data_IF_194729787784
#
_entry.id   IF_194729787784
#
_cell.length_a   1.000
_cell.length_b   1.000
_cell.length_c   1.000
_cell.angle_alpha   90.00
_cell.angle_beta   90.00
_cell.angle_gamma   90.00
#
_symmetry.space_group_name_H-M   'P 1'
#
loop_
_entity.id
_entity.type
_entity.pdbx_description
1 polymer ?
#
# COMPACT_ATOMS: atom_id res chain seq x y z
N UNK A 1 25.95 -12.75 -7.35
CA UNK A 1 25.62 -11.78 -6.07
C UNK A 1 24.73 -12.18 -5.19
N UNK A 2 25.32 -12.79 -3.50
CA UNK A 2 24.53 -12.79 -2.84
C UNK A 2 23.71 -11.77 -1.96
N UNK A 3 22.89 -11.45 -1.51
CA UNK A 3 22.02 -10.15 -0.53
C UNK A 3 22.92 -9.68 0.38
N UNK A 4 23.94 -10.72 0.71
CA UNK A 4 24.20 -9.80 1.73
C UNK A 4 25.86 -9.29 0.95
N UNK A 5 26.18 -9.69 0.14
CA UNK A 5 27.58 -9.31 -1.15
C UNK A 5 26.87 -7.87 -1.50
N UNK A 6 25.49 -7.68 -2.12
CA UNK A 6 25.43 -6.73 -2.67
C UNK A 6 25.45 -5.58 -1.89
N UNK A 7 24.79 -5.94 -0.05
CA UNK A 7 24.44 -4.69 0.69
C UNK A 7 25.86 -4.63 1.28
N UNK A 8 26.82 -5.42 1.29
CA UNK A 8 27.99 -4.52 1.39
C UNK A 8 28.55 -4.10 1.00
N UNK A 9 28.36 -4.28 -0.63
CA UNK A 9 28.61 -3.11 -1.71
C UNK A 9 28.54 -1.81 -1.57
N UNK A 10 26.68 -1.63 -1.34
CA UNK A 10 26.32 -0.97 -0.64
C UNK A 10 26.52 -0.12 0.08
N UNK A 11 27.40 -0.59 0.97
CA UNK A 11 27.65 0.05 2.44
C UNK A 11 29.54 0.52 2.27
N UNK A 12 30.27 -0.29 1.17
CA UNK A 12 31.55 0.25 0.63
C UNK A 12 31.49 1.45 -0.24
N UNK A 13 30.13 1.41 -1.04
CA UNK A 13 30.39 2.84 -1.64
C UNK A 13 29.64 4.20 -0.60
N UNK A 14 29.10 3.89 0.02
CA UNK A 14 29.25 4.94 1.38
C UNK A 14 30.69 5.45 1.84
N UNK A 15 31.28 4.24 1.83
CA UNK A 15 32.54 5.06 2.40
C UNK A 15 33.61 5.54 0.48
N UNK A 16 32.99 5.53 0.04
CA UNK A 16 33.64 6.37 -1.16
C UNK A 16 34.52 7.59 -0.82
N UNK A 17 35.49 8.39 -1.68
CA UNK A 17 36.19 9.07 -1.69
C UNK A 17 35.48 10.50 -2.17
N UNK A 18 34.32 9.90 -3.30
CA UNK A 18 33.61 10.71 -4.42
C UNK A 18 32.70 11.16 -3.43
N UNK A 19 32.27 12.44 -2.57
CA UNK A 19 30.96 13.06 -2.35
C UNK A 19 29.33 12.93 -2.90
N UNK A 20 29.48 12.45 -3.65
CA UNK A 20 28.17 12.65 -4.49
C UNK A 20 27.80 10.84 -4.55
N UNK A 21 28.70 10.38 -4.33
CA UNK A 21 28.50 8.61 -4.49
C UNK A 21 28.25 8.55 -3.23
N UNK A 22 29.07 8.47 -2.02
CA UNK A 22 28.72 8.74 -0.82
C UNK A 22 27.65 9.47 -0.26
N UNK A 23 27.30 10.71 -0.49
CA UNK A 23 26.03 10.91 0.10
C UNK A 23 24.92 10.11 -0.69
N UNK A 24 24.90 9.68 -2.47
CA UNK A 24 23.87 8.80 -2.47
C UNK A 24 23.61 7.21 -1.91
N UNK A 25 24.59 7.12 -1.93
CA UNK A 25 24.80 5.46 -1.10
C UNK A 25 24.34 5.57 0.49
N UNK A 26 24.91 7.29 0.81
CA UNK A 26 24.08 7.40 2.51
C UNK A 26 22.76 7.44 2.80
N UNK A 27 22.09 7.98 2.01
CA UNK A 27 20.86 8.17 2.05
C UNK A 27 19.95 6.98 0.84
N UNK A 28 20.46 6.34 0.35
CA UNK A 28 19.69 4.64 0.45
C UNK A 28 19.84 3.66 1.91
N UNK A 29 21.03 3.44 2.30
CA UNK A 29 20.79 2.92 3.55
C UNK A 29 20.77 3.30 4.44
N UNK A 30 19.93 4.52 4.71
CA UNK A 30 19.47 5.53 5.93
C UNK A 30 17.66 5.08 5.27
N UNK A 31 17.43 4.90 4.23
CA UNK A 31 16.50 4.50 3.73
C UNK A 31 15.82 3.10 3.69
N UNK A 32 17.02 2.13 3.67
CA UNK A 32 16.64 0.60 3.99
C UNK A 32 16.49 0.40 4.85
N UNK A 33 17.55 0.84 6.06
CA UNK A 33 17.58 0.77 7.25
C UNK A 33 16.15 1.51 8.09
N UNK A 34 15.58 2.27 7.71
CA UNK A 34 13.76 2.96 8.15
C UNK A 34 13.27 1.78 7.96
N UNK A 35 12.82 0.97 6.72
CA UNK A 35 12.35 -0.39 6.28
C UNK A 35 12.20 -1.30 7.16
N UNK A 36 13.89 -1.74 7.37
CA UNK A 36 14.22 -2.77 8.52
C UNK A 36 13.49 -2.66 9.85
N UNK A 37 14.00 -1.13 10.19
CA UNK A 37 13.00 -0.66 11.46
C UNK A 37 11.51 -0.99 11.88
N UNK A 38 10.64 -1.30 10.11
CA UNK A 38 9.66 -1.76 10.32
C UNK A 38 9.35 -2.98 10.09
N UNK A 39 10.45 -4.12 10.34
CA UNK A 39 10.62 -5.29 10.17
C UNK A 39 9.90 -5.52 8.77
N UNK A 40 10.60 -4.86 7.23
CA UNK A 40 10.39 -5.04 6.14
C UNK A 40 11.87 -5.25 5.76
N UNK A 41 11.82 -6.54 4.92
CA UNK A 41 13.59 -6.67 4.33
C UNK A 41 13.03 -6.16 2.66
N UNK A 42 13.98 -5.59 2.21
CA UNK A 42 14.30 -5.27 0.96
C UNK A 42 14.32 -6.31 -0.17
N UNK A 43 14.33 -6.29 -0.92
CA UNK A 43 14.50 -7.37 -2.47
C UNK A 43 16.01 -7.47 -2.77
N UNK A 44 16.38 -8.41 -3.52
CA UNK A 44 18.04 -8.49 -4.03
C UNK A 44 17.76 -7.82 -5.32
N UNK A 45 16.64 -7.67 -5.30
CA UNK A 45 16.34 -6.93 -7.06
C UNK A 45 16.63 -4.93 -6.51
N UNK A 46 16.09 -4.48 -5.59
CA UNK A 46 16.10 -3.18 -5.09
C UNK A 46 17.45 -3.00 -5.31
N UNK A 47 18.46 -3.69 -4.19
CA UNK A 47 19.72 -3.85 -3.87
C UNK A 47 20.52 -3.44 -5.20
N UNK A 48 20.92 -4.06 -6.21
CA UNK A 48 20.91 -4.34 -7.98
C UNK A 48 20.67 -2.52 -7.93
N UNK A 49 19.61 -2.30 -8.46
CA UNK A 49 19.26 -0.98 -8.74
C UNK A 49 19.72 0.09 -8.10
N UNK A 50 19.45 0.14 -6.64
CA UNK A 50 20.36 1.04 -5.81
C UNK A 50 21.84 1.38 -6.21
N UNK A 51 22.69 0.29 -6.34
CA UNK A 51 23.94 0.26 -5.98
C UNK A 51 24.12 0.26 -7.84
N UNK A 52 23.98 0.29 -8.93
CA UNK A 52 23.69 0.72 -10.45
C UNK A 52 23.08 2.28 -10.50
N UNK A 53 22.50 2.70 -9.57
CA UNK A 53 21.98 4.22 -8.84
C UNK A 53 23.35 5.09 -8.75
N UNK A 54 23.29 4.65 -7.67
CA UNK A 54 24.67 5.32 -7.17
C UNK A 54 25.80 4.78 -7.81
N UNK A 55 26.16 4.44 -8.65
CA UNK A 55 27.44 4.22 -9.60
C UNK A 55 27.22 5.61 -10.50
N UNK A 56 25.74 5.78 -10.84
CA UNK A 56 25.17 6.83 -12.04
C UNK A 56 25.51 6.11 -13.28
N UNK A 57 25.01 4.78 -13.12
CA UNK A 57 24.57 3.62 -14.42
C UNK A 57 23.01 4.05 -14.74
N UNK A 58 22.25 3.84 -13.93
CA UNK A 58 20.84 4.53 -13.64
C UNK A 58 20.58 6.12 -12.94
N UNK A 59 19.40 6.45 -13.60
CA UNK A 59 18.75 7.47 -12.54
C UNK A 59 17.81 7.16 -12.02
N UNK A 60 17.34 7.90 -10.92
CA UNK A 60 16.10 7.46 -9.93
C UNK A 60 15.16 7.68 -10.42
N UNK A 61 14.72 8.21 -11.16
CA UNK A 61 13.35 8.09 -12.02
C UNK A 61 13.63 6.80 -12.59
N UNK A 62 14.42 5.89 -13.31
CA UNK A 62 14.58 4.84 -13.61
C UNK A 62 14.44 3.45 -12.57
N UNK A 63 15.31 3.92 -11.71
CA UNK A 63 15.15 3.11 -10.60
C UNK A 63 13.69 2.67 -10.43
N UNK A 64 12.74 3.74 -10.13
CA UNK A 64 11.31 3.97 -9.41
C UNK A 64 10.55 3.43 -11.29
N UNK A 65 11.02 3.63 -11.97
CA UNK A 65 10.63 2.52 -13.47
C UNK A 65 10.44 1.15 -13.21
N UNK A 66 11.69 0.86 -13.12
CA UNK A 66 12.17 -0.89 -12.81
C UNK A 66 11.23 -1.20 -11.96
N UNK A 67 11.29 -0.82 -10.81
CA UNK A 67 10.35 -1.33 -9.68
C UNK A 67 8.96 -1.45 -9.94
N UNK A 68 8.39 -0.61 -10.82
CA UNK A 68 6.76 -0.63 -11.08
C UNK A 68 6.80 -1.74 -11.96
N UNK A 69 7.95 -1.75 -13.04
CA UNK A 69 7.94 -3.01 -14.26
C UNK A 69 7.89 -4.17 -13.21
N UNK A 70 9.01 -4.56 -12.47
CA UNK A 70 9.10 -6.03 -12.12
C UNK A 70 8.62 -6.07 -10.74
N UNK A 71 7.53 -5.54 -9.89
CA UNK A 71 6.93 -5.98 -9.05
C UNK A 71 5.21 -5.40 -9.90
N UNK A 72 4.76 -4.81 -10.79
CA UNK A 72 3.45 -4.27 -11.37
C UNK A 72 3.53 -3.33 -10.43
N UNK A 73 2.21 -2.82 -11.10
CA UNK A 73 1.82 -0.96 -10.78
C UNK A 73 0.92 -1.64 -9.26
N UNK A 74 0.90 -2.81 -8.65
CA UNK A 74 0.29 -3.37 -8.08
C UNK A 74 1.02 -2.72 -6.33
N UNK A 75 1.90 -2.00 -6.48
CA UNK A 75 2.44 -1.13 -5.63
C UNK A 75 1.71 -0.06 -5.75
N UNK A 76 0.80 0.66 -4.84
CA UNK A 76 -0.19 1.29 -4.79
C UNK A 76 -0.88 1.86 -6.06
N UNK A 77 -1.90 0.97 -6.99
CA UNK A 77 -2.81 1.56 -6.79
C UNK A 77 -3.31 2.87 -5.79
N UNK A 78 -2.87 3.89 -5.31
CA UNK A 78 -3.23 4.71 -4.54
C UNK A 78 -5.26 5.31 -5.63
N UNK A 79 -5.84 3.99 -6.37
CA UNK A 79 -7.19 4.31 -6.63
C UNK A 79 -7.95 4.98 -5.35
N UNK A 80 -8.67 6.06 -5.26
CA UNK A 80 -8.98 6.48 -5.02
C UNK A 80 -10.15 5.82 -4.03
N UNK A 81 -10.40 4.81 -4.00
CA UNK A 81 -11.21 3.92 -3.62
C UNK A 81 -10.27 3.05 -2.97
N UNK A 82 -9.92 3.36 -1.59
CA UNK A 82 -9.60 2.73 -0.24
C UNK A 82 -9.95 3.05 0.52
N UNK A 83 -11.37 3.85 0.42
CA UNK A 83 -12.43 4.14 1.12
C UNK A 83 -13.59 3.29 0.31
N UNK A 84 -13.77 2.85 -0.59
CA UNK A 84 -14.53 2.50 -1.43
C UNK A 84 -14.60 0.52 -0.67
N UNK A 85 -15.05 0.26 0.86
CA UNK A 85 -15.04 -1.06 1.20
C UNK A 85 -15.85 -1.95 0.08
N UNK A 86 -16.00 -2.44 -1.12
CA UNK A 86 -16.53 -2.26 -2.34
C UNK A 86 -18.01 -2.54 -1.49
N UNK A 87 -18.16 -1.12 -1.30
CA UNK A 87 -19.98 -0.99 -0.91
C UNK A 87 -20.47 -0.53 -2.06
N UNK A 88 -21.41 -1.85 -2.79
CA UNK A 88 -22.96 -0.33 -3.77
C UNK A 88 -23.08 0.93 -2.82
N UNK A 89 -23.24 2.06 -3.16
CA UNK A 89 -24.41 3.17 -3.30
C UNK A 89 -25.23 2.77 -3.58
N UNK A 90 -26.75 2.15 -3.18
CA UNK A 90 -27.86 1.98 -3.18
C UNK A 90 -28.54 3.32 -3.88
N UNK A 91 -29.48 3.87 -4.53
CA UNK A 91 -30.67 5.09 -4.27
C UNK A 91 -31.08 4.42 -3.56
N UNK A 92 -32.21 5.41 -2.74
CA UNK A 92 -33.35 5.45 -2.05
C UNK A 92 -34.49 4.84 -2.44
N UNK A 93 -34.18 4.81 -3.61
CA UNK A 93 -36.00 3.99 -4.42
C UNK A 93 -35.50 2.66 -4.72
N UNK A 94 -34.40 2.32 -4.80
CA UNK A 94 -33.13 1.21 -5.38
C UNK A 94 -34.62 -0.45 -4.68
N UNK A 95 -34.53 -1.16 -5.47
CA UNK A 95 -35.48 -2.06 -5.31
C UNK A 95 -34.69 -3.38 -4.12
N UNK A 96 -33.90 -3.08 -4.61
CA UNK A 96 -32.48 -3.74 -3.52
C UNK A 96 -32.78 -3.55 -2.68
N UNK A 97 -33.29 -2.24 -1.52
CA UNK A 97 -33.37 -1.55 0.29
C UNK A 97 -34.39 -2.80 0.07
N UNK A 98 -35.25 -3.20 -0.46
CA UNK A 98 -36.99 -3.69 0.22
C UNK A 98 -36.23 -5.27 0.50
N UNK A 99 -35.33 -6.02 -0.52
CA UNK A 99 -34.97 -7.34 -0.08
C UNK A 99 -33.86 -7.38 0.86
N UNK A 100 -33.08 -6.54 0.91
CA UNK A 100 -32.22 -6.04 2.21
C UNK A 100 -33.38 -6.23 3.40
N UNK A 101 -33.99 -5.22 3.77
CA UNK A 101 -34.53 -5.20 4.86
C UNK A 101 -35.43 -6.49 5.53
N UNK A 102 -36.16 -7.62 3.92
CA UNK A 102 -36.81 -8.36 4.06
C UNK A 102 -35.67 -9.49 4.45
N UNK A 103 -34.35 -9.31 3.83
CA UNK A 103 -33.88 -10.81 4.50
C UNK A 103 -33.28 -10.56 6.28
N UNK A 104 -33.18 -9.27 6.46
CA UNK A 104 -32.58 -8.83 8.13
C UNK A 104 -33.73 -9.04 8.66
N UNK A 105 -34.85 -9.30 8.34
CA UNK A 105 -36.09 -8.93 9.36
C UNK A 105 -36.07 -10.59 9.55
N UNK A 106 -36.08 -11.51 8.52
CA UNK A 106 -35.93 -12.98 8.84
C UNK A 106 -34.94 -13.17 10.00
N UNK A 107 -33.76 -12.78 9.56
CA UNK A 107 -32.39 -13.16 10.49
C UNK A 107 -32.47 -12.31 12.23
N UNK A 108 -33.54 -10.75 11.84
CA UNK A 108 -32.92 -10.46 13.00
C UNK A 108 -34.60 -9.92 13.91
N UNK A 109 -35.54 -10.94 13.99
CA UNK A 109 -37.22 -10.31 13.93
C UNK A 109 -37.33 -9.25 15.00
N UNK A 110 -36.45 -9.84 16.89
CA UNK A 110 -36.99 -9.27 17.72
C UNK A 110 -36.62 -7.47 17.51
N UNK A 111 -35.25 -7.32 17.15
CA UNK A 111 -34.79 -6.03 16.62
C UNK A 111 -36.57 -5.28 15.57
N UNK A 112 -36.51 -5.58 14.16
CA UNK A 112 -37.31 -4.79 13.45
C UNK A 112 -38.53 -4.72 14.06
N UNK A 113 -39.01 -5.60 15.14
CA UNK A 113 -40.61 -5.59 16.05
C UNK A 113 -40.73 -4.38 17.02
N UNK A 114 -38.99 -3.82 17.44
CA UNK A 114 -38.97 -2.79 18.04
C UNK A 114 -39.13 -1.77 17.26
N UNK A 115 -37.98 -1.75 15.92
CA UNK A 115 -37.87 -0.50 15.33
C UNK A 115 -38.99 -0.31 14.41
N UNK A 116 -40.62 -1.18 14.52
CA UNK A 116 -41.39 -0.99 13.98
C UNK A 116 -42.22 -0.32 14.83
N UNK A 117 -42.46 -0.87 16.38
CA UNK A 117 -42.64 0.27 17.58
C UNK A 117 -42.47 1.26 17.43
N UNK A 118 -41.54 2.08 17.52
CA UNK A 118 -40.71 3.53 17.38
C UNK A 118 -40.98 3.87 16.27
N UNK A 119 -41.11 3.59 14.88
CA UNK A 119 -41.49 4.27 13.45
C UNK A 119 -43.20 4.44 14.07
N UNK A 120 -44.15 3.69 14.71
CA UNK A 120 -45.51 3.52 14.94
C UNK A 120 -45.56 5.49 15.79
N UNK A 121 -44.53 4.97 17.25
CA UNK A 121 -45.11 6.38 17.74
C UNK A 121 -44.42 7.84 17.70
N UNK A 122 -43.29 7.87 16.06
CA UNK A 122 -43.40 8.83 15.54
C UNK A 122 -44.48 9.66 14.47
N UNK A 123 -45.28 8.77 14.29
CA UNK A 123 -46.14 9.00 12.97
C UNK A 123 -47.65 9.16 14.18
N UNK A 124 -47.74 9.35 15.19
CA UNK A 124 -48.79 10.04 16.02
C UNK A 124 -47.88 11.49 16.50
#
# INVERSE_FOLDING_TARGET
MTYEEKYQELVELSHSDNPMIREQADAWLVSIGLQDAAELKVSAYLLDLVISNVKGEISRDEVSQRLREHYGDNLYDESQNLLDGGYEILPPDSPKIKEIEDYNRKLRPALYAELDKKRNRRKL
#
